data_IF_099619775007
#
_entry.id   IF_099619775007
#
_cell.length_a   1.000
_cell.length_b   1.000
_cell.length_c   1.000
_cell.angle_alpha   90.00
_cell.angle_beta   90.00
_cell.angle_gamma   90.00
#
_symmetry.space_group_name_H-M   'P 1'
#
loop_
_entity.id
_entity.type
_entity.pdbx_description
1 polymer ?
#
# COMPACT_ATOMS: atom_id res chain seq x y z
N UNK A 1 32.36 3.71 23.16
CA UNK A 1 31.36 4.08 23.70
C UNK A 1 29.97 4.27 22.43
N UNK A 2 28.55 4.32 22.14
CA UNK A 2 27.89 4.90 21.59
C UNK A 2 27.78 5.44 20.27
N UNK A 3 27.39 4.82 19.15
CA UNK A 3 27.22 4.95 17.71
C UNK A 3 26.04 3.88 17.33
N UNK A 4 25.20 3.91 17.70
CA UNK A 4 23.63 3.27 17.36
C UNK A 4 22.52 3.71 17.79
N UNK A 5 22.17 5.07 16.82
CA UNK A 5 20.82 5.66 17.44
C UNK A 5 20.37 6.50 16.26
N UNK A 6 20.48 6.11 15.10
CA UNK A 6 20.01 7.02 13.32
C UNK A 6 19.03 5.85 13.07
N UNK A 7 18.57 4.77 13.08
CA UNK A 7 17.92 3.68 11.96
C UNK A 7 16.27 3.78 12.73
N UNK A 8 15.60 3.99 13.87
CA UNK A 8 14.27 4.23 14.43
C UNK A 8 13.88 5.74 13.47
N UNK A 9 14.15 6.64 13.71
CA UNK A 9 13.62 7.91 13.31
C UNK A 9 12.49 7.81 11.75
N UNK A 10 13.35 7.27 10.77
CA UNK A 10 12.38 6.81 9.39
C UNK A 10 11.54 6.48 9.35
N UNK A 11 11.35 4.94 10.29
CA UNK A 11 10.13 4.40 10.11
C UNK A 11 9.09 4.84 10.56
N UNK A 12 9.08 5.02 11.89
CA UNK A 12 8.25 5.92 12.91
C UNK A 12 7.36 7.34 11.72
N UNK A 13 8.02 8.09 11.53
CA UNK A 13 7.99 8.97 10.40
C UNK A 13 7.04 8.27 9.49
N UNK A 14 7.22 7.38 8.45
CA UNK A 14 6.94 6.90 7.15
C UNK A 14 5.43 6.01 7.52
N UNK A 15 5.17 5.39 8.89
CA UNK A 15 4.07 4.82 9.17
C UNK A 15 3.33 6.03 9.76
N UNK A 16 3.85 7.05 10.45
CA UNK A 16 2.53 8.24 10.70
C UNK A 16 1.87 8.99 9.84
N UNK A 17 2.77 9.09 8.62
CA UNK A 17 2.70 9.92 7.11
C UNK A 17 1.38 8.81 6.48
N UNK A 18 1.91 7.54 6.24
CA UNK A 18 1.15 6.42 5.86
C UNK A 18 -0.59 6.17 6.54
N UNK A 19 -0.42 6.04 7.75
CA UNK A 19 -1.56 6.07 8.69
C UNK A 19 -2.44 7.17 8.45
N UNK A 20 -1.70 8.40 8.74
CA UNK A 20 -2.35 10.11 8.46
C UNK A 20 -3.00 10.18 7.20
N UNK A 21 -2.42 9.71 6.19
CA UNK A 21 -3.28 9.89 4.43
C UNK A 21 -4.31 8.92 5.01
N UNK A 22 -4.29 7.34 5.23
CA UNK A 22 -5.64 6.68 5.36
C UNK A 22 -6.72 7.41 5.84
N UNK A 23 -6.32 7.48 7.42
CA UNK A 23 -7.59 8.74 8.46
C UNK A 23 -8.02 9.90 7.52
N UNK A 24 -7.20 10.52 6.61
CA UNK A 24 -7.59 11.82 6.11
C UNK A 24 -8.46 11.38 4.47
N UNK A 25 -9.00 10.42 4.01
CA UNK A 25 -9.49 9.52 3.18
C UNK A 25 -11.17 9.20 3.54
N UNK A 26 -11.19 8.45 5.26
CA UNK A 26 -12.18 8.59 5.80
C UNK A 26 -13.41 9.61 6.15
N UNK A 27 -12.42 10.75 5.87
CA UNK A 27 -13.54 11.75 6.44
C UNK A 27 -13.78 12.48 4.76
N UNK A 28 -13.89 11.77 3.60
CA UNK A 28 -14.22 12.29 2.43
C UNK A 28 -15.02 10.97 1.76
N UNK A 29 -15.41 9.93 2.11
CA UNK A 29 -15.95 8.86 1.59
C UNK A 29 -17.41 8.92 1.81
N UNK A 30 -17.66 10.38 2.03
CA UNK A 30 -19.55 10.34 2.04
C UNK A 30 -20.21 10.32 0.72
N UNK A 31 -19.39 10.49 -0.19
CA UNK A 31 -20.35 10.49 -1.86
C UNK A 31 -20.36 8.70 -2.35
N UNK A 32 -21.64 8.39 -2.58
CA UNK A 32 -22.15 7.47 -2.86
C UNK A 32 -21.47 7.03 -4.55
N UNK A 33 -20.76 5.28 -4.17
CA UNK A 33 -20.57 4.86 -5.36
C UNK A 33 -21.69 3.69 -5.55
N UNK A 34 -22.53 3.70 -6.67
CA UNK A 34 -23.62 2.93 -6.83
C UNK A 34 -22.94 2.20 -8.32
N UNK A 35 -23.57 0.87 -7.94
CA UNK A 35 -23.29 0.06 -9.65
C UNK A 35 -21.96 -0.35 -9.42
N UNK A 36 -22.45 -2.50 -9.19
CA UNK A 36 -21.42 -3.44 -9.67
C UNK A 36 -21.44 -3.46 -10.90
N UNK A 37 -20.55 -3.18 -11.77
CA UNK A 37 -20.29 -3.61 -13.24
C UNK A 37 -18.69 -4.26 -12.94
N UNK A 38 -18.60 -5.22 -13.73
CA UNK A 38 -17.26 -6.03 -13.89
C UNK A 38 -16.01 -5.64 -14.11
N UNK A 39 -15.37 -4.65 -13.58
CA UNK A 39 -14.12 -3.68 -13.82
C UNK A 39 -13.06 -4.21 -15.00
N UNK A 40 -13.09 -3.64 -16.32
CA UNK A 40 -12.40 -4.17 -17.12
C UNK A 40 -10.62 -4.40 -16.68
N UNK A 41 -9.86 -5.36 -17.15
CA UNK A 41 -8.57 -5.61 -16.49
C UNK A 41 -7.51 -4.25 -16.45
N UNK A 42 -7.68 -3.16 -16.78
CA UNK A 42 -6.89 -1.82 -16.47
C UNK A 42 -7.72 -1.04 -15.40
N UNK A 43 -8.79 -1.26 -14.46
CA UNK A 43 -9.04 -0.56 -13.24
C UNK A 43 -8.46 -1.32 -12.40
N UNK A 44 -8.51 0.00 -11.97
CA UNK A 44 -7.36 0.13 -9.73
C UNK A 44 -8.24 -0.32 -9.64
N UNK A 45 -7.87 -1.21 -7.88
CA UNK A 45 -8.90 -1.54 -7.49
C UNK A 45 -9.53 0.08 -6.35
N UNK A 46 -10.77 -0.06 -6.00
CA UNK A 46 -11.08 0.74 -5.65
C UNK A 46 -10.91 1.24 -4.05
N UNK A 47 -10.15 0.12 -3.38
CA UNK A 47 -9.06 0.52 -2.36
C UNK A 47 -7.68 1.34 -2.63
N UNK A 48 -7.15 1.18 -3.60
CA UNK A 48 -5.65 1.87 -4.33
C UNK A 48 -6.17 3.09 -5.18
N UNK A 49 -7.03 3.12 -5.79
CA UNK A 49 -7.83 4.28 -6.11
C UNK A 49 -8.11 5.27 -4.70
N UNK A 50 -7.98 4.99 -3.79
CA UNK A 50 -8.82 6.06 -2.48
C UNK A 50 -7.05 6.64 -2.46
N UNK A 51 -5.87 5.72 -2.24
CA UNK A 51 -4.73 5.68 -1.60
C UNK A 51 -4.00 6.99 -2.65
N UNK A 52 -4.42 7.38 -4.19
CA UNK A 52 -3.31 7.61 -4.57
C UNK A 52 -3.29 9.42 -4.52
N UNK A 53 -3.90 9.92 -3.25
CA UNK A 53 -3.55 11.12 -3.37
C UNK A 53 -1.86 12.33 -3.13
N UNK A 54 -1.36 11.96 -3.63
CA UNK A 54 0.42 12.70 -3.74
C UNK A 54 1.12 11.47 -4.66
N UNK A 55 0.73 11.68 -5.78
CA UNK A 55 1.77 10.62 -6.80
C UNK A 55 3.19 10.93 -6.94
N UNK A 56 4.00 11.80 -6.73
CA UNK A 56 5.51 11.81 -7.33
C UNK A 56 6.47 11.03 -6.49
N UNK A 57 5.67 10.98 -4.91
CA UNK A 57 6.43 10.72 -3.71
C UNK A 57 6.14 8.66 -3.66
N UNK A 58 5.12 8.33 -4.04
CA UNK A 58 4.47 7.32 -4.37
C UNK A 58 4.79 6.36 -5.40
N UNK A 59 5.06 7.50 -6.35
CA UNK A 59 5.47 6.76 -7.70
C UNK A 59 6.90 6.42 -7.51
N UNK A 60 8.14 7.73 -6.93
CA UNK A 60 9.30 7.21 -6.97
C UNK A 60 9.71 6.22 -5.87
N UNK A 61 9.24 6.08 -4.97
CA UNK A 61 9.20 4.90 -3.85
C UNK A 61 8.80 3.26 -4.48
N UNK A 62 7.46 3.54 -5.29
CA UNK A 62 6.88 2.40 -6.15
C UNK A 62 7.84 1.99 -6.98
N UNK A 63 8.44 3.22 -8.01
CA UNK A 63 9.41 2.78 -8.78
C UNK A 63 11.13 2.23 -8.21
N UNK A 64 11.67 2.68 -6.82
CA UNK A 64 12.62 1.97 -6.78
C UNK A 64 12.71 1.19 -5.82
N UNK A 65 11.15 0.55 -5.50
CA UNK A 65 11.17 -1.31 -4.73
C UNK A 65 11.05 -1.94 -6.36
N UNK A 66 10.63 -2.09 -7.40
CA UNK A 66 10.07 -2.61 -8.40
C UNK A 66 11.54 -2.57 -9.11
N UNK A 67 12.83 -1.59 -9.07
CA UNK A 67 14.00 -2.30 -9.00
C UNK A 67 14.68 -2.68 -8.02
N UNK A 68 14.00 -3.27 -7.08
CA UNK A 68 15.05 -4.13 -6.06
C UNK A 68 14.14 -5.24 -6.09
N UNK A 69 13.16 -5.56 -6.75
CA UNK A 69 12.17 -6.35 -6.26
C UNK A 69 11.43 -6.89 -8.26
N UNK A 70 12.13 -7.05 -8.94
CA UNK A 70 11.88 -7.26 -10.44
C UNK A 70 10.92 -8.06 -10.72
N UNK A 71 10.95 -9.68 -9.90
CA UNK A 71 10.14 -10.41 -10.11
C UNK A 71 8.33 -9.97 -9.37
N UNK A 72 8.37 -8.67 -8.37
CA UNK A 72 7.51 -8.28 -8.72
C UNK A 72 6.47 -7.04 -9.73
N UNK A 73 7.17 -6.97 -10.64
CA UNK A 73 6.96 -6.19 -11.40
C UNK A 73 5.51 -6.55 -12.47
N UNK A 74 4.57 -7.20 -11.89
CA UNK A 74 3.92 -7.52 -12.68
C UNK A 74 2.25 -7.22 -11.77
N UNK A 75 1.64 -6.03 -12.56
CA UNK A 75 0.39 -5.80 -11.93
C UNK A 75 -0.94 -6.82 -11.36
N UNK A 76 -0.78 -8.01 -11.67
CA UNK A 76 -2.08 -8.77 -11.08
C UNK A 76 -1.31 -9.81 -9.94
N UNK A 77 -0.11 -9.71 -10.03
CA UNK A 77 0.79 -10.04 -9.09
C UNK A 77 0.94 -9.47 -7.99
N UNK A 78 1.32 -8.49 -8.14
CA UNK A 78 1.20 -7.26 -6.93
C UNK A 78 -0.04 -7.08 -6.02
N UNK A 79 -0.67 -7.17 -6.50
CA UNK A 79 -2.61 -6.89 -6.45
C UNK A 79 -3.03 -8.29 -5.51
N UNK A 80 -3.11 -9.35 -5.92
CA UNK A 80 -3.02 -10.42 -5.39
C UNK A 80 -2.20 -10.94 -4.49
N UNK A 81 -0.91 -10.03 -4.47
CA UNK A 81 -0.25 -10.80 -2.98
C UNK A 81 -0.45 -9.72 -1.71
N UNK A 82 -1.02 -8.52 -2.07
CA UNK A 82 -1.58 -7.86 -1.33
C UNK A 82 -3.38 -7.87 -0.48
N UNK A 83 -3.78 -8.39 -1.51
CA UNK A 83 -5.14 -8.87 -1.12
C UNK A 83 -4.80 -10.14 -0.53
N UNK A 84 -4.29 -10.86 -0.71
CA UNK A 84 -3.72 -12.32 0.23
C UNK A 84 -3.54 -11.75 1.51
N UNK A 85 -2.67 -10.76 1.83
CA UNK A 85 -1.89 -10.44 3.05
C UNK A 85 -2.93 -9.59 3.24
N UNK A 86 -4.60 -8.91 3.12
CA UNK A 86 -5.33 -8.74 3.97
C UNK A 86 -6.52 -10.05 4.22
N UNK A 87 -6.50 -10.76 3.57
CA UNK A 87 -7.50 -12.33 3.30
C UNK A 87 -6.69 -12.91 4.69
N UNK A 88 -5.69 -12.99 5.26
CA UNK A 88 -4.63 -13.95 6.13
C UNK A 88 -5.19 -13.18 7.59
N UNK A 89 -4.85 -11.23 7.10
CA UNK A 89 -4.99 -10.78 8.47
C UNK A 89 -6.79 -10.41 8.82
N UNK A 90 -7.72 -10.62 7.74
CA UNK A 90 -8.80 -10.70 8.44
C UNK A 90 -9.93 -11.41 8.26
N UNK A 91 -9.27 -12.92 8.18
CA UNK A 91 -10.19 -14.27 7.22
C UNK A 91 -11.17 -14.19 6.86
N UNK A 92 -11.51 -13.04 5.54
CA UNK A 92 -12.00 -12.89 4.88
C UNK A 92 -11.86 -12.59 3.92
N UNK A 93 -12.65 -12.80 2.64
CA UNK A 93 -12.36 -12.34 1.33
C UNK A 93 -12.34 -10.75 1.47
N UNK A 94 -11.18 -10.42 0.45
CA UNK A 94 -11.44 -8.72 -0.02
C UNK A 94 -12.60 -8.48 -0.50
N UNK A 95 -13.14 -9.59 -1.54
CA UNK A 95 -14.35 -9.11 -2.55
C UNK A 95 -15.45 -9.01 -2.03
N UNK A 96 -15.39 -9.57 -0.34
CA UNK A 96 -16.39 -9.90 0.28
C UNK A 96 -16.76 -8.02 1.22
N UNK A 97 -15.63 -7.51 1.40
CA UNK A 97 -15.46 -6.34 2.16
C UNK A 97 -15.58 -5.32 1.28
N UNK A 98 -16.75 -4.25 1.93
CA UNK A 98 -16.46 -2.24 1.51
C UNK A 98 -14.94 -2.17 1.54
N UNK A 99 -14.90 -0.92 0.69
CA UNK A 99 -13.55 0.00 0.63
C UNK A 99 -13.04 0.84 1.79
N UNK A 100 -14.39 0.79 2.73
CA UNK A 100 -13.77 1.50 4.30
C UNK A 100 -13.11 0.04 4.80
N UNK A 101 -13.90 -1.03 5.31
CA UNK A 101 -13.14 -2.04 5.67
C UNK A 101 -11.99 -2.53 5.06
N UNK A 102 -11.64 -2.63 4.27
CA UNK A 102 -10.35 -2.91 3.51
C UNK A 102 -9.36 -2.18 3.53
N UNK A 103 -9.88 -0.58 3.53
CA UNK A 103 -8.72 0.30 4.19
C UNK A 103 -8.16 0.07 5.84
N UNK A 104 -9.14 -0.04 6.55
CA UNK A 104 -8.66 -0.60 7.98
C UNK A 104 -8.35 -1.77 7.91
N UNK A 105 -8.91 -2.98 7.16
CA UNK A 105 -7.49 -4.40 7.14
C UNK A 105 -6.34 -3.92 6.54
N UNK A 106 -6.11 -3.32 5.41
CA UNK A 106 -4.78 -2.86 5.10
C UNK A 106 -3.92 -1.90 6.55
N UNK A 107 -4.61 -0.90 7.24
CA UNK A 107 -4.31 -0.06 8.29
C UNK A 107 -3.29 -1.52 9.21
N UNK A 108 -4.34 -2.50 9.92
CA UNK A 108 -3.85 -2.81 10.17
C UNK A 108 -2.97 -4.49 9.68
N UNK A 109 -2.76 -4.93 8.48
CA UNK A 109 -1.81 -5.57 8.28
C UNK A 109 -0.31 -4.72 8.14
N UNK A 110 -0.15 -3.21 7.50
CA UNK A 110 0.88 -2.34 7.84
C UNK A 110 1.53 -2.30 9.38
N UNK A 111 0.54 -2.45 10.15
CA UNK A 111 0.62 -1.80 11.65
C UNK A 111 1.04 -3.37 12.21
N UNK A 112 0.85 -4.28 11.58
CA UNK A 112 1.22 -5.98 12.36
C UNK A 112 3.01 -6.43 11.53
N UNK A 113 3.00 -5.75 10.35
CA UNK A 113 4.40 -5.87 9.81
C UNK A 113 5.51 -4.55 10.48
N UNK A 114 5.23 -3.87 10.59
CA UNK A 114 5.88 -3.15 11.55
C UNK A 114 6.38 -3.73 12.97
N UNK A 115 5.03 -4.05 13.48
CA UNK A 115 4.96 -4.77 15.00
C UNK A 115 6.29 -5.97 14.88
N UNK A 116 6.43 -7.07 13.93
CA UNK A 116 7.57 -7.90 13.47
C UNK A 116 8.54 -7.94 12.80
N UNK A 117 8.59 -6.35 12.44
CA UNK A 117 10.25 -6.07 12.37
C UNK A 117 10.26 -6.50 10.43
N UNK A 118 8.69 -6.85 9.87
CA UNK A 118 8.79 -6.68 8.20
C UNK A 118 8.95 -5.63 7.62
N UNK A 119 10.06 -5.29 7.38
CA UNK A 119 9.94 -4.06 6.69
C UNK A 119 11.14 -3.96 5.62
N UNK A 120 11.04 -3.33 4.75
CA UNK A 120 12.04 -2.80 3.35
C UNK A 120 12.66 -1.64 3.90
N UNK A 121 14.39 -1.37 3.08
CA UNK A 121 14.71 -0.36 3.19
C UNK A 121 14.49 -0.12 1.52
N UNK A 122 13.31 1.11 1.15
CA UNK A 122 13.60 1.76 -0.39
C UNK A 122 14.39 3.43 0.02
N UNK A 123 15.37 3.68 -0.89
CA UNK A 123 15.79 5.13 -0.91
C UNK A 123 16.22 5.63 0.78
N UNK A 124 16.82 4.34 1.67
CA UNK A 124 16.73 4.99 2.69
C UNK A 124 15.61 5.13 3.77
N UNK A 125 14.48 4.63 3.11
CA UNK A 125 13.11 5.06 4.00
C UNK A 125 12.85 3.31 4.26
N UNK A 126 12.35 3.06 5.57
CA UNK A 126 11.79 2.18 6.06
C UNK A 126 10.41 2.11 5.83
N UNK A 127 9.90 0.97 5.12
CA UNK A 127 8.88 0.67 4.72
C UNK A 127 8.36 -0.65 5.30
N UNK A 128 6.68 -0.87 5.58
CA UNK A 128 6.37 -1.85 5.97
C UNK A 128 6.35 -2.94 4.29
N UNK A 129 6.22 -4.45 3.84
CA UNK A 129 6.47 -4.62 3.10
C UNK A 129 4.62 -4.47 2.18
N UNK A 130 3.87 -4.50 2.83
CA UNK A 130 2.83 -3.98 2.32
C UNK A 130 2.34 -2.69 1.73
N UNK A 131 2.97 -1.78 2.71
CA UNK A 131 3.81 -0.10 1.99
C UNK A 131 4.19 -0.35 1.12
N UNK A 132 5.33 -0.63 0.81
CA UNK A 132 6.02 -0.74 -0.38
C UNK A 132 5.75 -1.06 -2.02
N UNK A 133 4.64 -2.37 -1.58
CA UNK A 133 3.97 -2.87 -2.33
C UNK A 133 2.52 -2.11 -2.80
N UNK A 134 2.27 -0.88 -2.19
CA UNK A 134 1.01 -0.57 -2.56
C UNK A 134 1.87 0.75 -3.17
N UNK A 135 2.96 1.11 -2.81
CA UNK A 135 2.95 2.24 -4.11
C UNK A 135 4.17 1.68 -5.33
N UNK A 136 4.25 0.15 -5.52
CA UNK A 136 4.80 -0.34 -5.90
C UNK A 136 3.17 -0.60 -7.29
N UNK A 137 2.58 -0.99 -6.96
CA UNK A 137 0.80 -0.90 -7.49
C UNK A 137 0.64 -0.10 -8.35
N UNK A 138 0.80 1.68 -7.12
CA UNK A 138 0.60 3.32 -8.12
C UNK A 138 1.50 3.41 -9.07
N UNK A 139 2.43 2.76 -8.66
CA UNK A 139 3.52 2.62 -10.19
C UNK A 139 4.04 2.31 -11.41
N UNK A 140 2.88 1.01 -10.69
CA UNK A 140 2.83 0.29 -12.15
C UNK A 140 1.72 0.33 -13.37
N UNK A 141 0.65 1.10 -12.72
CA UNK A 141 -0.67 1.71 -13.24
C UNK A 141 -0.29 3.28 -13.58
N UNK A 142 0.72 3.75 -13.35
CA UNK A 142 0.57 5.26 -13.25
C UNK A 142 1.82 5.10 -14.51
N UNK A 143 2.65 4.28 -14.49
CA UNK A 143 3.99 4.36 -15.76
C UNK A 143 3.24 3.52 -16.65
N UNK A 144 3.29 4.36 -17.95
CA UNK A 144 3.06 3.60 -19.69
C UNK A 144 4.26 2.38 -19.18
N UNK A 145 3.65 0.86 -19.29
CA UNK A 145 4.30 -0.22 -20.31
C UNK A 145 5.45 0.16 -21.18
N UNK A 146 6.56 0.12 -20.87
CA UNK A 146 7.59 0.33 -21.67
C UNK A 146 7.66 -0.94 -22.97
#
# INVERSE_FOLDING_TARGET
MNGLSSSMAGGEVSRRRFLLSLLGMMAASAVRIGGADAAPANDLPPWLTAISGRPEAVLRFGAAYLQQYPEENDREQIIATIEARMEDQSGVATTESCVAEQLLILQRVVRGEYLRGEFVRVEGWSLSLTEARIYAAVALWTMPAQ
#
